data_IF_280464717708
#
_entry.id   IF_280464717708
#
_cell.length_a   1.000
_cell.length_b   1.000
_cell.length_c   1.000
_cell.angle_alpha   90.00
_cell.angle_beta   90.00
_cell.angle_gamma   90.00
#
_symmetry.space_group_name_H-M   'P 1'
#
loop_
_entity.id
_entity.type
_entity.pdbx_description
1 polymer ?
#
# COMPACT_ATOMS: atom_id res chain seq x y z
N UNK A 1 -9.21 15.06 -11.78
CA UNK A 1 -8.25 13.72 -11.42
C UNK A 1 -8.82 12.91 -12.72
N UNK A 2 -7.50 12.27 -13.51
CA UNK A 2 -7.19 11.96 -14.51
C UNK A 2 -7.79 10.27 -14.52
N UNK A 3 -9.19 9.64 -14.49
CA UNK A 3 -9.08 8.24 -14.33
C UNK A 3 -8.58 7.25 -15.19
N UNK A 4 -8.09 6.82 -14.81
CA UNK A 4 -7.03 5.16 -15.51
C UNK A 4 -7.92 4.04 -15.31
N UNK A 5 -7.73 3.63 -16.29
CA UNK A 5 -8.68 2.07 -16.44
C UNK A 5 -6.82 1.01 -16.18
N UNK A 6 -7.75 0.05 -15.74
CA UNK A 6 -6.91 -0.88 -15.33
C UNK A 6 -8.02 -2.34 -14.94
N UNK A 7 -7.25 -3.38 -16.13
CA UNK A 7 -7.68 -4.75 -15.95
C UNK A 7 -6.55 -5.67 -14.96
N UNK A 8 -7.59 -6.03 -14.01
CA UNK A 8 -6.89 -7.27 -13.13
C UNK A 8 -7.53 -8.85 -13.15
N UNK A 9 -6.86 -10.02 -12.96
CA UNK A 9 -7.49 -10.98 -13.09
C UNK A 9 -7.75 -11.27 -11.54
N UNK A 10 -8.74 -12.20 -10.83
CA UNK A 10 -8.74 -13.04 -9.95
C UNK A 10 -9.40 -14.56 -10.22
N UNK A 11 -9.62 -15.58 -9.39
CA UNK A 11 -10.26 -16.48 -9.11
C UNK A 11 -11.65 -16.33 -9.13
N UNK A 12 -12.66 -17.07 -9.45
CA UNK A 12 -13.59 -17.16 -9.95
C UNK A 12 -14.64 -17.07 -8.69
N UNK A 13 -13.68 -18.09 -7.41
CA UNK A 13 -14.62 -17.80 -6.32
C UNK A 13 -14.22 -16.43 -5.39
N UNK A 14 -13.37 -15.80 -5.67
CA UNK A 14 -12.76 -14.41 -5.27
C UNK A 14 -13.64 -13.71 -6.19
N UNK A 15 -13.96 -13.50 -6.80
CA UNK A 15 -15.05 -12.76 -7.73
C UNK A 15 -16.63 -13.13 -7.00
N UNK A 16 -17.12 -14.13 -6.89
CA UNK A 16 -17.89 -14.21 -6.41
C UNK A 16 -18.26 -13.75 -5.09
N UNK A 17 -17.45 -13.64 -4.05
CA UNK A 17 -17.73 -13.48 -3.16
C UNK A 17 -17.33 -11.99 -2.37
N UNK A 18 -16.90 -10.80 -3.71
CA UNK A 18 -16.78 -9.89 -3.93
C UNK A 18 -17.87 -9.38 -4.17
N UNK A 19 -18.62 -10.16 -5.85
CA UNK A 19 -19.75 -9.96 -5.82
C UNK A 19 -21.04 -9.68 -4.98
N UNK A 20 -21.32 -10.51 -3.92
CA UNK A 20 -21.85 -10.95 -3.05
C UNK A 20 -22.15 -9.74 -1.71
N UNK A 21 -20.50 -9.20 -1.61
CA UNK A 21 -20.58 -8.01 -1.06
C UNK A 21 -20.55 -6.58 -1.00
N UNK A 22 -20.42 -6.51 -2.27
CA UNK A 22 -21.48 -5.55 -2.99
C UNK A 22 -22.56 -5.68 -3.03
N UNK A 23 -23.28 -6.73 -3.23
CA UNK A 23 -25.10 -6.64 -3.54
C UNK A 23 -25.40 -6.83 -2.05
N UNK A 24 -24.46 -7.43 -0.65
CA UNK A 24 -24.70 -6.72 0.56
C UNK A 24 -24.63 -5.29 0.96
N UNK A 25 -24.02 -4.83 0.63
CA UNK A 25 -23.98 -3.23 1.02
C UNK A 25 -24.90 -2.15 0.12
N UNK A 26 -25.48 -2.94 -1.10
CA UNK A 26 -25.80 -1.98 -2.16
C UNK A 26 -25.29 -1.23 -3.12
N UNK A 27 -23.39 -1.33 -3.12
CA UNK A 27 -22.88 -0.40 -3.93
C UNK A 27 -22.05 -1.20 -5.13
N UNK A 28 -21.79 -0.54 -6.13
CA UNK A 28 -21.31 -0.53 -7.38
C UNK A 28 -19.82 -1.59 -6.60
N UNK A 29 -19.37 -2.66 -7.19
CA UNK A 29 -18.60 -3.66 -7.09
C UNK A 29 -16.69 -2.81 -7.21
N UNK A 30 -16.95 -1.74 -8.10
CA UNK A 30 -15.91 -0.42 -7.97
C UNK A 30 -15.71 0.54 -7.40
N UNK A 31 -16.44 0.37 -6.33
CA UNK A 31 -16.53 1.35 -5.33
C UNK A 31 -15.91 0.12 -3.75
N UNK A 32 -16.45 -1.21 -3.92
CA UNK A 32 -15.87 -2.12 -3.10
C UNK A 32 -14.43 -1.85 -3.16
N UNK A 33 -14.09 -2.22 -4.77
CA UNK A 33 -12.65 -2.39 -5.15
C UNK A 33 -11.52 -1.10 -4.62
N UNK A 34 -12.27 0.22 -4.98
CA UNK A 34 -11.42 1.82 -4.79
C UNK A 34 -11.17 1.30 -2.99
N UNK A 35 -12.18 1.17 -1.95
CA UNK A 35 -12.06 0.63 -0.83
C UNK A 35 -10.77 0.09 -0.19
N UNK A 36 -10.79 -1.32 -0.69
CA UNK A 36 -9.89 -1.85 -0.32
C UNK A 36 -8.59 -1.38 -0.76
N UNK A 37 -8.43 -0.85 -2.15
CA UNK A 37 -7.46 -0.69 -2.24
C UNK A 37 -6.75 0.96 -1.51
N UNK A 38 -7.54 1.93 -1.14
CA UNK A 38 -7.30 2.67 -0.79
C UNK A 38 -7.03 2.35 0.77
N UNK A 39 -7.31 1.16 1.61
CA UNK A 39 -7.29 0.81 2.59
C UNK A 39 -5.65 0.20 2.63
N UNK A 40 -5.69 -0.82 1.90
CA UNK A 40 -4.23 -1.60 1.81
C UNK A 40 -3.10 -0.71 1.11
N UNK A 41 -3.14 0.60 0.43
CA UNK A 41 -2.54 1.60 0.04
C UNK A 41 -2.18 2.77 1.46
N UNK A 42 -3.20 2.89 1.93
CA UNK A 42 -2.89 3.25 3.61
C UNK A 42 -2.10 2.78 4.37
N UNK A 43 -2.54 1.65 4.91
CA UNK A 43 -1.40 0.21 5.54
C UNK A 43 -0.18 -0.15 4.43
N UNK A 44 -0.10 0.71 3.34
CA UNK A 44 1.63 0.32 2.86
C UNK A 44 2.19 1.45 2.92
N UNK A 45 1.60 2.62 3.11
CA UNK A 45 2.17 3.99 3.72
C UNK A 45 2.21 3.85 4.61
N UNK A 46 1.87 3.74 5.84
CA UNK A 46 2.10 3.59 7.44
C UNK A 46 2.89 2.81 7.68
N UNK A 47 3.09 1.28 7.07
CA UNK A 47 4.22 0.38 7.53
C UNK A 47 5.33 0.82 6.78
N UNK A 48 5.02 1.47 5.44
CA UNK A 48 6.89 2.05 4.81
C UNK A 48 7.02 3.88 4.97
N UNK A 49 5.96 4.07 5.87
CA UNK A 49 6.78 5.47 6.64
C UNK A 49 8.67 5.51 6.88
N UNK A 50 9.35 5.85 6.09
CA UNK A 50 10.46 6.04 7.24
C UNK A 50 10.41 6.71 8.40
N UNK A 51 10.70 6.40 9.83
CA UNK A 51 10.79 6.62 10.71
C UNK A 51 12.22 7.33 11.26
N UNK A 52 12.59 8.27 10.13
CA UNK A 52 13.35 9.30 10.14
C UNK A 52 13.25 9.85 11.67
N UNK A 53 14.51 9.87 12.53
CA UNK A 53 14.44 10.76 13.32
C UNK A 53 14.08 10.03 14.88
N UNK A 54 13.35 8.46 14.94
CA UNK A 54 13.23 7.85 16.26
C UNK A 54 13.76 7.07 16.67
N UNK A 55 15.63 7.70 16.87
CA UNK A 55 16.57 6.91 17.71
C UNK A 55 16.63 7.90 18.50
N UNK A 56 15.99 7.76 19.92
CA UNK A 56 16.40 8.39 21.20
C UNK A 56 17.88 7.88 21.47
N UNK A 57 18.79 8.79 21.11
CA UNK A 57 20.10 8.42 20.91
C UNK A 57 20.18 8.22 22.49
N UNK A 58 20.87 7.79 23.24
CA UNK A 58 21.50 7.57 24.61
C UNK A 58 23.13 8.07 24.21
N UNK A 59 23.67 7.82 22.52
CA UNK A 59 25.20 8.39 22.58
C UNK A 59 25.56 9.06 21.43
N UNK A 60 24.65 10.08 21.30
CA UNK A 60 24.77 11.30 20.65
C UNK A 60 24.69 11.49 18.78
N UNK A 61 24.61 10.18 18.51
CA UNK A 61 24.80 9.78 17.06
C UNK A 61 23.18 10.34 16.02
N UNK A 62 23.39 11.19 14.99
CA UNK A 62 22.53 11.52 14.15
C UNK A 62 21.93 10.62 13.27
N UNK A 63 20.71 10.47 12.56
CA UNK A 63 19.92 9.30 12.00
C UNK A 63 20.03 9.42 10.40
N UNK A 64 20.89 10.80 10.03
CA UNK A 64 21.60 10.56 8.94
C UNK A 64 22.98 9.72 8.79
N UNK A 65 23.62 9.32 10.12
CA UNK A 65 24.85 8.66 9.59
C UNK A 65 24.38 7.24 9.45
N UNK A 66 23.24 6.62 9.60
CA UNK A 66 22.75 5.64 9.80
C UNK A 66 22.30 4.96 8.88
N UNK A 67 21.56 5.86 7.88
CA UNK A 67 20.36 5.31 6.66
C UNK A 67 21.74 5.56 5.53
N UNK A 68 22.92 5.48 5.64
CA UNK A 68 23.66 6.02 4.51
C UNK A 68 24.25 4.44 4.19
N UNK A 69 23.59 3.40 3.68
CA UNK A 69 23.50 1.71 3.52
C UNK A 69 23.72 2.44 1.39
N UNK A 70 24.36 2.06 0.40
CA UNK A 70 24.03 2.33 -0.55
C UNK A 70 23.26 1.47 -1.20
N UNK A 71 21.88 2.18 -2.03
CA UNK A 71 21.07 1.67 -3.12
C UNK A 71 22.20 0.61 -4.24
N UNK A 72 21.30 -0.07 -4.34
CA UNK A 72 21.94 -1.69 -5.32
C UNK A 72 22.07 -0.65 -6.66
N UNK A 73 23.03 -0.98 -7.49
CA UNK A 73 23.14 -0.73 -8.99
C UNK A 73 22.18 -1.56 -9.72
N UNK A 74 21.79 -0.78 -10.97
CA UNK A 74 20.54 -0.95 -11.73
C UNK A 74 21.18 -2.23 -12.62
N UNK A 75 20.45 -3.69 -12.90
CA UNK A 75 20.56 -4.67 -13.60
C UNK A 75 21.45 -4.40 -15.05
N UNK A 76 22.31 -5.04 -15.61
CA UNK A 76 22.62 -4.87 -16.98
C UNK A 76 21.88 -6.03 -18.20
#
# INVERSE_FOLDING_TARGET
>A
MQLRRNTVSAPHSVLRTLEAEAERRRVPLATLLREAVEEKARALREGRRPRVGVARSTDGRSAAEVTAEPIADEPR
#
